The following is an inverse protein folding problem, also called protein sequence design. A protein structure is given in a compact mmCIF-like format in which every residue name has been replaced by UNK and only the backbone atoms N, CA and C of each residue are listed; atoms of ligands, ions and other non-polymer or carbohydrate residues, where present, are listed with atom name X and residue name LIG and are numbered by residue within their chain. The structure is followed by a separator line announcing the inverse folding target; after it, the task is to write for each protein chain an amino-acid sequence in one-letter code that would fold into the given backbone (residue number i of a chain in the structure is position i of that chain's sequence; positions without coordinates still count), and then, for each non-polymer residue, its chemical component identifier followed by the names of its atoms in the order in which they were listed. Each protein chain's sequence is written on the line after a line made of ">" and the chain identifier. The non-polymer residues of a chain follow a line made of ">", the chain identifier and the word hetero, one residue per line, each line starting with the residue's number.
data_IF_800789351275
#
_entry.id   IF_800789351275
#
_cell.length_a   1.000
_cell.length_b   1.000
_cell.length_c   1.000
_cell.angle_alpha   90.00
_cell.angle_beta   90.00
_cell.angle_gamma   90.00
#
_symmetry.space_group_name_H-M   'P 1'
#
loop_
_entity.id
_entity.type
_entity.pdbx_description
1 polymer ?
#
# COMPACT_ATOMS: atom_id res chain seq x y z
N UNK A 1 4.82 10.21 -12.12
CA UNK A 1 3.56 10.63 -12.22
C UNK A 1 2.73 10.09 -12.07
N UNK A 2 1.49 10.76 -11.67
CA UNK A 2 0.51 9.99 -11.09
C UNK A 2 -0.14 9.55 -12.10
N UNK A 3 -0.53 8.16 -12.20
CA UNK A 3 -1.35 7.53 -12.97
C UNK A 3 -3.04 7.72 -12.70
N UNK A 4 -4.11 7.72 -13.70
CA UNK A 4 -5.53 8.42 -13.23
C UNK A 4 -6.06 7.14 -13.69
N UNK A 5 -6.54 6.48 -13.26
CA UNK A 5 -7.71 5.65 -13.80
C UNK A 5 -9.16 5.83 -13.46
N UNK A 6 -9.89 5.90 -14.37
CA UNK A 6 -11.30 5.98 -14.54
C UNK A 6 -11.92 5.12 -13.82
N UNK A 7 -13.16 4.94 -12.88
CA UNK A 7 -13.89 3.89 -12.27
C UNK A 7 -15.05 4.29 -12.63
N UNK A 8 -15.52 3.24 -13.37
CA UNK A 8 -17.58 3.86 -13.36
C UNK A 8 -18.37 3.38 -12.47
N UNK A 9 -19.03 3.92 -11.35
CA UNK A 9 -19.44 3.92 -10.42
C UNK A 9 -21.36 4.33 -10.60
N UNK A 10 -22.27 3.44 -10.07
CA UNK A 10 -23.85 3.79 -10.08
C UNK A 10 -24.07 4.24 -8.24
N UNK A 11 -24.60 5.92 -8.73
CA UNK A 11 -25.54 6.50 -7.27
C UNK A 11 -26.55 5.77 -6.95
N UNK A 12 -25.87 5.62 -5.86
CA UNK A 12 -27.29 4.91 -4.83
C UNK A 12 -27.98 6.09 -4.14
N UNK A 13 -29.12 6.10 -3.98
CA UNK A 13 -30.15 7.03 -3.00
C UNK A 13 -30.54 6.17 -1.70
N UNK A 14 -30.52 5.19 -1.39
CA UNK A 14 -30.55 4.02 0.05
C UNK A 14 -29.56 4.48 0.59
N UNK A 15 -28.99 4.83 1.56
CA UNK A 15 -27.89 4.24 2.84
C UNK A 15 -27.94 3.68 3.85
N UNK A 16 -26.93 3.04 4.53
CA UNK A 16 -27.30 2.49 5.52
C UNK A 16 -27.12 0.59 5.53
N UNK A 17 -27.08 -0.14 6.29
CA UNK A 17 -26.74 -1.35 6.02
C UNK A 17 -27.82 -2.40 5.53
N UNK A 18 -29.16 -2.58 5.71
CA UNK A 18 -30.00 -2.94 4.24
C UNK A 18 -29.88 -2.71 2.98
N UNK A 19 -29.71 -1.49 2.66
CA UNK A 19 -29.30 -0.70 1.68
C UNK A 19 -27.66 -1.78 0.73
N UNK A 20 -26.74 -1.38 1.16
CA UNK A 20 -25.44 -1.97 1.19
C UNK A 20 -25.54 -3.72 1.04
N UNK A 21 -26.76 -4.12 2.12
CA UNK A 21 -26.58 -5.90 1.86
C UNK A 21 -27.51 -6.03 0.38
N UNK A 22 -28.58 -5.62 -0.10
CA UNK A 22 -29.27 -5.71 -1.40
C UNK A 22 -28.16 -5.73 -2.34
N UNK A 23 -27.40 -4.54 -2.24
CA UNK A 23 -26.74 -4.49 -3.42
C UNK A 23 -25.24 -5.57 -3.52
N UNK A 24 -25.18 -6.21 -2.50
CA UNK A 24 -24.16 -7.46 -2.20
C UNK A 24 -25.10 -8.15 -2.83
N UNK A 25 -26.07 -8.41 -2.67
CA UNK A 25 -27.11 -9.70 -3.70
C UNK A 25 -27.35 -9.59 -5.09
N UNK A 26 -26.82 -8.24 -5.56
CA UNK A 26 -27.34 -7.70 -7.04
C UNK A 26 -25.77 -8.15 -7.57
N UNK A 27 -25.02 -8.37 -6.97
CA UNK A 27 -23.44 -9.25 -6.89
C UNK A 27 -22.46 -7.64 -7.08
N UNK A 28 -22.69 -6.41 -6.90
CA UNK A 28 -21.96 -4.77 -6.84
C UNK A 28 -21.43 -4.72 -5.30
N UNK A 29 -20.50 -4.50 -5.52
CA UNK A 29 -19.68 -3.82 -4.40
C UNK A 29 -20.25 -2.19 -4.05
N UNK A 30 -21.29 -2.20 -2.81
CA UNK A 30 -21.30 -1.35 -2.28
C UNK A 30 -19.54 -0.16 -2.33
N UNK A 31 -19.88 1.21 -1.75
CA UNK A 31 -19.16 1.85 -1.64
C UNK A 31 -19.24 3.67 -1.36
N UNK A 32 -18.57 3.72 -0.66
CA UNK A 32 -18.28 5.55 -0.23
C UNK A 32 -17.44 6.58 -1.10
N UNK A 33 -18.06 7.61 -1.08
CA UNK A 33 -16.96 8.78 -1.52
C UNK A 33 -17.33 9.47 -0.70
N UNK A 34 -16.09 10.10 0.26
CA UNK A 34 -16.51 10.88 1.35
C UNK A 34 -15.48 12.09 1.19
N UNK A 35 -15.25 13.42 2.05
CA UNK A 35 -13.80 14.02 1.86
C UNK A 35 -14.37 15.00 1.32
N UNK A 36 -13.48 16.59 1.03
CA UNK A 36 -12.91 17.79 0.68
C UNK A 36 -14.09 18.88 1.02
N UNK A 37 -15.03 18.38 2.33
CA UNK A 37 -16.01 18.82 3.05
C UNK A 37 -16.74 19.39 2.87
N UNK A 38 -17.75 18.11 1.38
CA UNK A 38 -18.66 17.88 1.23
C UNK A 38 -19.46 16.33 1.69
N UNK A 39 -20.35 16.70 1.19
CA UNK A 39 -21.67 15.35 1.82
C UNK A 39 -21.06 13.85 1.40
N UNK A 40 -21.21 13.10 2.10
CA UNK A 40 -20.75 11.67 1.59
C UNK A 40 -21.89 11.09 0.57
N UNK A 41 -20.91 10.57 -0.35
CA UNK A 41 -22.13 9.85 -1.65
C UNK A 41 -21.99 8.82 -1.36
N UNK A 42 -22.70 7.58 -1.56
CA UNK A 42 -22.87 5.97 -1.72
C UNK A 42 -23.20 5.69 -3.13
N UNK A 43 -22.06 4.95 -3.27
CA UNK A 43 -21.85 4.94 -4.58
C UNK A 43 -22.08 2.85 -4.76
N UNK A 44 -22.39 2.13 -5.75
CA UNK A 44 -22.67 1.19 -6.38
C UNK A 44 -21.73 0.64 -7.62
N UNK A 45 -20.39 -0.05 -7.45
CA UNK A 45 -19.42 -0.26 -8.45
C UNK A 45 -19.60 -2.27 -8.89
N UNK A 46 -19.30 -2.03 -9.99
CA UNK A 46 -18.87 -3.61 -10.73
C UNK A 46 -17.57 -4.05 -10.05
N UNK A 47 -17.70 -5.01 -9.34
CA UNK A 47 -16.76 -5.93 -8.91
C UNK A 47 -15.62 -6.05 -9.64
N UNK A 48 -15.48 -6.49 -11.16
CA UNK A 48 -14.67 -6.44 -11.70
C UNK A 48 -13.86 -5.33 -11.85
N UNK A 49 -14.14 -4.52 -11.89
CA UNK A 49 -13.27 -2.99 -12.24
C UNK A 49 -12.22 -2.95 -10.92
N UNK A 50 -12.84 -3.49 -9.66
CA UNK A 50 -12.03 -3.38 -8.23
C UNK A 50 -11.28 -4.40 -8.39
N UNK A 51 -11.49 -5.35 -8.99
CA UNK A 51 -10.89 -6.64 -9.00
C UNK A 51 -9.68 -5.97 -9.99
N UNK A 52 -9.63 -5.54 -11.24
CA UNK A 52 -8.87 -4.98 -11.57
C UNK A 52 -7.78 -4.51 -11.39
N UNK A 53 -8.37 -3.32 -10.81
CA UNK A 53 -7.56 -2.32 -10.48
C UNK A 53 -6.71 -2.68 -8.86
N UNK A 54 -7.21 -3.58 -8.33
CA UNK A 54 -6.73 -3.99 -6.92
C UNK A 54 -5.17 -4.99 -7.47
N UNK A 55 -5.26 -5.75 -8.71
CA UNK A 55 -4.03 -6.38 -9.04
C UNK A 55 -2.91 -5.67 -9.82
N UNK A 56 -3.35 -4.32 -9.61
CA UNK A 56 -2.41 -3.34 -9.93
C UNK A 56 -1.33 -3.09 -8.69
N UNK A 57 -0.27 -2.66 -8.90
CA UNK A 57 0.30 -1.85 -8.26
C UNK A 57 0.05 -0.38 -7.67
N UNK A 58 0.29 -0.20 -6.83
CA UNK A 58 -0.11 0.94 -6.12
C UNK A 58 -1.36 1.71 -5.89
N UNK A 59 -2.30 0.57 -5.80
CA UNK A 59 -3.96 0.77 -5.76
C UNK A 59 -3.97 1.57 -4.62
N UNK A 60 -3.74 2.14 -3.06
CA UNK A 60 -4.03 2.94 -2.47
C UNK A 60 -2.82 4.16 -2.70
N UNK A 61 -2.25 4.47 -3.46
CA UNK A 61 -1.73 5.46 -3.58
C UNK A 61 -1.71 6.17 -5.16
N UNK A 62 -2.69 5.54 -6.05
CA UNK A 62 -3.04 5.73 -7.06
C UNK A 62 -4.23 7.16 -7.18
N UNK A 63 -4.49 7.84 -8.04
CA UNK A 63 -5.73 8.79 -7.89
C UNK A 63 -6.72 7.87 -8.70
N UNK A 64 -7.87 8.09 -8.57
CA UNK A 64 -9.11 7.37 -9.33
C UNK A 64 -10.16 8.32 -9.83
N UNK A 65 -10.69 8.80 -10.68
CA UNK A 65 -11.57 9.21 -11.17
C UNK A 65 -13.15 8.55 -11.50
N UNK A 66 -14.00 8.64 -10.55
CA UNK A 66 -14.90 8.16 -10.16
C UNK A 66 -15.85 8.80 -11.03
N UNK A 67 -16.55 8.05 -12.58
CA UNK A 67 -17.30 8.89 -12.91
C UNK A 67 -18.82 8.12 -12.23
N UNK A 68 -20.13 8.80 -11.98
CA UNK A 68 -21.38 8.32 -10.87
C UNK A 68 -22.16 8.70 -12.17
N UNK A 69 -21.91 9.30 -13.69
CA UNK A 69 -22.72 9.07 -14.80
C UNK A 69 -23.47 10.71 -14.64
N UNK A 70 -24.99 10.46 -13.77
CA UNK A 70 -25.23 11.40 -13.34
C UNK A 70 -24.88 12.67 -12.27
N UNK A 71 -24.13 12.23 -11.84
CA UNK A 71 -23.22 12.75 -10.26
C UNK A 71 -21.83 13.39 -10.83
N UNK A 72 -21.52 13.27 -11.69
CA UNK A 72 -20.25 14.17 -12.71
C UNK A 72 -19.33 13.28 -11.82
N UNK A 73 -17.79 13.64 -12.07
CA UNK A 73 -16.96 12.93 -12.36
C UNK A 73 -15.93 13.43 -10.75
N UNK A 74 -15.56 12.43 -9.73
CA UNK A 74 -14.84 12.80 -8.70
C UNK A 74 -13.68 12.20 -8.49
N UNK A 75 -12.54 13.15 -8.44
CA UNK A 75 -11.25 12.66 -7.65
C UNK A 75 -11.00 12.01 -6.42
N UNK A 76 -10.92 10.91 -6.36
CA UNK A 76 -10.82 10.33 -5.55
C UNK A 76 -9.39 9.19 -5.00
N UNK A 77 -9.26 9.03 -4.22
CA UNK A 77 -8.01 8.35 -3.69
C UNK A 77 -8.55 6.59 -2.79
N UNK A 78 -8.41 5.60 -3.03
CA UNK A 78 -8.80 4.49 -2.15
C UNK A 78 -8.16 4.42 -1.00
N UNK A 79 -9.11 4.85 -0.13
CA UNK A 79 -8.06 5.18 1.35
C UNK A 79 -8.41 3.39 1.89
N UNK A 80 -9.40 2.51 1.94
CA UNK A 80 -9.77 1.50 2.03
C UNK A 80 -10.39 0.25 1.31
N UNK A 81 -10.08 -1.11 1.69
CA UNK A 81 -10.75 -1.96 1.15
C UNK A 81 -11.20 -3.22 2.11
N UNK A 82 -12.67 -3.29 2.10
CA UNK A 82 -12.87 -4.64 2.87
C UNK A 82 -12.97 -5.88 2.19
N UNK A 83 -12.57 -6.86 2.40
CA UNK A 83 -12.72 -8.05 2.04
C UNK A 83 -13.24 -8.94 2.39
N UNK A 84 -14.06 -9.96 1.80
CA UNK A 84 -14.91 -11.13 2.38
C UNK A 84 -13.36 -11.94 3.36
N UNK A 85 -13.39 -12.74 4.13
CA UNK A 85 -12.52 -13.28 4.91
C UNK A 85 -12.30 -14.74 4.52
N UNK A 86 -13.26 -15.20 3.63
CA UNK A 86 -13.11 -16.67 2.90
C UNK A 86 -13.05 -17.19 1.38
N UNK A 87 -13.36 -15.82 0.80
CA UNK A 87 -13.02 -15.69 -0.87
C UNK A 87 -12.37 -14.21 -1.59
N UNK A 88 -11.68 -13.74 -0.58
CA UNK A 88 -10.99 -12.46 -0.58
C UNK A 88 -12.11 -11.51 -1.42
N UNK A 89 -13.13 -11.86 -2.20
CA UNK A 89 -13.70 -10.69 -2.78
C UNK A 89 -14.10 -9.49 -2.11
N UNK A 90 -13.81 -8.12 -2.63
CA UNK A 90 -14.54 -6.60 -2.37
C UNK A 90 -15.96 -6.65 -1.75
N UNK A 91 -15.53 -6.55 -0.39
CA UNK A 91 -17.13 -6.66 0.09
C UNK A 91 -17.67 -4.87 0.30
N UNK A 92 -16.53 -4.23 0.55
CA UNK A 92 -16.77 -2.96 0.50
C UNK A 92 -15.66 -1.75 0.00
N UNK A 93 -15.80 -0.62 -0.39
CA UNK A 93 -14.84 0.59 -0.99
C UNK A 93 -15.01 1.86 -0.20
N UNK A 94 -13.97 2.42 0.22
CA UNK A 94 -13.55 3.87 0.78
C UNK A 94 -13.00 4.52 -0.19
N UNK A 95 -13.52 5.32 -0.82
CA UNK A 95 -12.88 6.31 -1.34
C UNK A 95 -12.98 7.85 -1.14
N UNK A 96 -11.85 8.30 -0.60
CA UNK A 96 -11.33 10.23 -0.40
C UNK A 96 -11.39 10.67 -1.10
N UNK A 97 -12.27 11.88 -1.73
CA UNK A 97 -12.20 13.07 -2.40
C UNK A 97 -10.98 13.68 -2.20
N UNK A 98 -10.06 14.05 -3.10
CA UNK A 98 -8.86 14.99 -3.12
C UNK A 98 -9.13 16.22 -3.58
N UNK A 99 -8.97 17.27 -2.84
CA UNK A 99 -8.32 18.62 -3.92
C UNK A 99 -7.48 18.65 -4.10
N UNK A 100 -7.13 19.39 -5.18
CA UNK A 100 -5.83 19.53 -5.88
C UNK A 100 -4.59 20.56 -4.48
N UNK A 101 -5.42 21.00 -3.84
CA UNK A 101 -4.85 21.58 -2.38
C UNK A 101 -4.36 21.27 -1.24
N UNK A 102 -5.08 20.33 -1.43
CA UNK A 102 -5.05 19.48 -0.04
C UNK A 102 -3.94 18.25 0.29
N UNK A 103 -3.46 18.40 1.80
CA UNK A 103 -2.26 17.82 2.46
C UNK A 103 -3.23 16.07 2.30
N UNK A 104 -2.94 14.95 1.85
CA UNK A 104 -3.07 13.71 1.85
C UNK A 104 -1.90 13.08 3.14
N UNK A 105 -2.76 12.53 3.66
CA UNK A 105 -1.89 11.24 4.45
C UNK A 105 -2.11 9.61 3.48
N UNK A 106 -1.17 9.43 3.16
CA UNK A 106 -1.24 8.15 2.10
C UNK A 106 0.04 6.98 2.78
N UNK A 107 -0.35 5.73 2.54
CA UNK A 107 0.50 4.82 2.86
C UNK A 107 1.35 4.42 1.50
N UNK A 108 2.38 3.83 1.54
CA UNK A 108 2.97 4.05 -0.01
C UNK A 108 4.07 2.50 0.43
N UNK A 109 4.09 1.47 -0.22
CA UNK A 109 4.79 0.48 0.02
C UNK A 109 6.08 0.51 -0.59
N UNK A 110 6.62 -0.59 0.20
CA UNK A 110 8.46 -0.58 0.23
C UNK A 110 8.49 -1.53 -0.61
N UNK A 111 9.06 -1.41 -1.35
CA UNK A 111 9.90 -2.36 -2.71
C UNK A 111 11.48 -2.59 -2.37
N UNK A 112 11.93 -3.60 -2.50
CA UNK A 112 13.34 -4.00 -2.21
C UNK A 112 13.43 -4.57 -3.84
N UNK A 113 14.66 -3.70 -4.03
CA UNK A 113 15.47 -3.79 -5.44
C UNK A 113 16.80 -4.63 -5.29
N UNK A 114 17.11 -4.99 -5.95
CA UNK A 114 18.42 -6.02 -6.17
C UNK A 114 18.93 -7.16 -4.72
N UNK A 115 18.12 -7.44 -4.27
CA UNK A 115 18.43 -8.32 -3.18
C UNK A 115 19.44 -9.35 -3.73
N UNK A 116 19.15 -10.34 -4.69
CA UNK A 116 20.49 -11.18 -5.68
C UNK A 116 21.49 -10.67 -5.63
N UNK A 117 21.74 -9.38 -5.31
CA UNK A 117 22.88 -8.78 -5.92
C UNK A 117 24.06 -8.67 -4.30
N UNK A 118 22.97 -8.31 -3.14
CA UNK A 118 23.49 -8.53 -1.78
C UNK A 118 24.97 -9.16 -1.56
N UNK A 119 25.45 -8.52 -1.43
CA UNK A 119 26.37 -9.70 -0.49
C UNK A 119 26.10 -10.60 0.72
N UNK A 120 25.65 -9.91 1.30
CA UNK A 120 24.76 -10.27 2.54
C UNK A 120 23.60 -11.31 2.29
N UNK A 121 23.17 -11.60 1.47
CA UNK A 121 21.86 -12.41 1.17
C UNK A 121 22.83 -13.42 0.22
N UNK A 122 23.67 -13.27 -0.61
CA UNK A 122 24.49 -14.67 -1.13
C UNK A 122 24.94 -15.52 -0.08
N UNK A 123 25.59 -14.86 1.20
CA UNK A 123 26.22 -15.78 2.11
C UNK A 123 25.47 -15.84 3.23
N UNK A 124 23.69 -16.22 2.72
CA UNK A 124 22.36 -17.14 3.31
C UNK A 124 22.09 -15.73 4.36
N UNK A 125 22.05 -14.18 4.51
CA UNK A 125 21.91 -13.57 4.61
C UNK A 125 20.23 -13.51 4.66
N UNK A 126 19.23 -13.29 5.29
CA UNK A 126 17.69 -12.97 5.16
C UNK A 126 17.43 -11.75 5.40
N UNK A 127 16.40 -11.39 4.14
CA UNK A 127 16.29 -9.92 3.95
C UNK A 127 14.86 -9.97 5.29
N UNK A 128 15.01 -8.86 6.15
CA UNK A 128 13.84 -9.09 6.87
C UNK A 128 13.15 -7.30 6.65
N UNK A 129 12.01 -7.27 6.33
CA UNK A 129 11.30 -5.67 6.07
C UNK A 129 10.64 -5.77 7.20
N UNK A 130 11.35 -4.29 8.02
CA UNK A 130 10.50 -4.11 9.44
C UNK A 130 9.36 -3.30 8.92
N UNK A 131 9.21 -2.80 7.84
CA UNK A 131 8.17 -1.41 7.60
C UNK A 131 7.58 -1.77 5.87
N UNK A 132 6.42 -2.67 5.78
CA UNK A 132 6.25 -2.79 5.00
C UNK A 132 5.45 -2.14 3.62
N UNK A 133 4.88 -0.53 4.60
CA UNK A 133 4.15 0.40 4.14
C UNK A 133 4.63 1.55 5.26
N UNK A 134 5.02 2.74 4.49
CA UNK A 134 5.76 4.07 5.25
C UNK A 134 4.42 4.71 4.98
N UNK A 135 3.69 5.46 6.13
CA UNK A 135 3.32 6.80 5.85
C UNK A 135 3.37 7.62 5.78
N UNK A 136 3.01 8.58 4.71
CA UNK A 136 3.71 9.70 3.98
C UNK A 136 2.47 10.93 4.36
N UNK A 137 2.81 12.38 4.11
CA UNK A 137 1.75 13.40 4.25
C UNK A 137 2.80 14.28 2.70
N UNK A 138 1.49 14.19 1.78
CA UNK A 138 1.91 14.82 0.28
C UNK A 138 1.23 15.60 -0.07
N UNK A 139 0.75 16.73 -1.32
CA UNK A 139 0.23 16.71 -2.24
C UNK A 139 -0.16 15.46 -2.98
N UNK A 140 -1.51 15.62 -3.68
CA UNK A 140 -2.08 14.64 -4.80
C UNK A 140 -1.15 14.36 -5.49
N UNK A 141 -0.78 15.18 -6.38
CA UNK A 141 -0.12 15.42 -7.37
C UNK A 141 1.41 15.04 -7.37
N UNK A 142 2.36 14.85 -6.04
CA UNK A 142 3.11 14.38 -5.83
C UNK A 142 3.18 12.86 -5.32
N UNK A 143 1.82 12.33 -5.32
CA UNK A 143 1.99 10.81 -4.73
C UNK A 143 2.98 10.02 -5.31
N UNK A 144 3.78 9.54 -4.37
CA UNK A 144 4.89 8.14 -4.95
C UNK A 144 4.42 6.63 -4.82
N UNK A 145 4.46 5.89 -6.31
CA UNK A 145 3.87 4.79 -6.19
C UNK A 145 4.43 4.05 -4.97
N UNK A 146 5.80 3.67 -5.26
CA UNK A 146 6.15 3.04 -4.26
C UNK A 146 7.84 3.64 -3.82
N UNK A 147 7.96 3.05 -2.36
CA UNK A 147 9.69 3.33 -2.30
C UNK A 147 10.65 2.31 -2.50
N UNK A 148 11.45 2.37 -3.73
CA UNK A 148 12.34 1.11 -3.67
C UNK A 148 13.32 1.21 -2.80
N UNK A 149 14.18 0.10 -2.37
CA UNK A 149 15.59 -0.27 -1.54
C UNK A 149 16.22 -0.62 -1.93
N UNK A 150 17.03 0.13 -2.36
CA UNK A 150 18.59 -0.97 -3.33
C UNK A 150 19.33 -1.61 -2.17
N UNK A 151 19.04 -2.41 -2.15
CA UNK A 151 20.44 -3.67 -1.52
C UNK A 151 21.61 -3.75 -2.11
N UNK A 152 21.80 -3.24 -3.12
CA UNK A 152 23.20 -3.68 -3.51
C UNK A 152 24.55 -3.20 -2.85
N UNK A 153 25.04 -4.27 -2.45
CA UNK A 153 26.29 -4.33 -2.05
C UNK A 153 26.40 -4.08 -0.12
N UNK A 154 25.16 -4.44 -0.12
CA UNK A 154 24.78 -4.75 1.59
C UNK A 154 25.68 -5.89 2.09
N UNK A 155 25.95 -5.69 3.52
CA UNK A 155 26.27 -6.90 4.04
C UNK A 155 25.37 -7.41 4.82
N UNK A 156 25.56 -8.71 5.50
CA UNK A 156 25.03 -9.14 6.69
C UNK A 156 24.92 -8.45 8.12
N UNK A 157 23.96 -7.98 8.39
CA UNK A 157 23.70 -7.06 9.87
C UNK A 157 23.81 -5.63 9.08
N UNK A 158 23.67 -5.59 7.90
CA UNK A 158 22.81 -3.60 7.52
C UNK A 158 21.84 -3.46 7.87
N UNK A 159 21.41 -2.20 7.99
CA UNK A 159 20.28 -1.83 8.11
C UNK A 159 19.95 -0.64 7.14
N UNK A 160 18.64 -0.57 6.42
CA UNK A 160 18.45 0.66 6.14
C UNK A 160 17.40 1.66 6.58
N UNK A 161 17.34 2.92 7.02
CA UNK A 161 16.83 3.49 7.77
C UNK A 161 15.63 4.38 6.73
N UNK A 162 14.78 4.97 7.18
CA UNK A 162 14.15 6.07 6.37
C UNK A 162 14.72 7.13 5.60
N UNK A 163 15.28 7.61 6.34
CA UNK A 163 16.20 9.03 6.12
C UNK A 163 17.12 8.59 5.12
N UNK A 164 17.47 7.84 4.97
CA UNK A 164 18.38 7.20 3.78
C UNK A 164 17.55 6.92 2.66
N UNK A 165 16.26 6.68 2.67
CA UNK A 165 15.18 6.44 1.16
C UNK A 165 15.16 8.06 0.41
N UNK A 166 15.31 8.19 -0.40
CA UNK A 166 15.90 9.24 -1.75
C UNK A 166 13.85 9.67 -1.65
N UNK A 167 13.60 10.55 -0.27
CA UNK A 167 12.29 10.64 -0.43
C UNK A 167 12.21 12.07 -1.49
N UNK A 168 11.21 11.98 -2.50
CA UNK A 168 10.63 13.31 -3.33
C UNK A 168 10.82 14.41 -2.85
N UNK A 169 10.92 15.41 -3.59
CA UNK A 169 10.26 17.23 -3.02
C UNK A 169 8.68 16.82 -2.76
N UNK A 170 8.80 17.09 -1.50
CA UNK A 170 7.43 17.26 -0.61
C UNK A 170 6.67 16.35 -0.06
N UNK A 171 7.19 14.99 0.11
CA UNK A 171 6.98 14.17 0.50
C UNK A 171 7.25 14.22 2.33
N UNK A 172 6.95 14.24 3.26
CA UNK A 172 6.90 14.19 4.32
C UNK A 172 7.35 13.17 4.98
N UNK A 173 7.40 12.21 5.96
CA UNK A 173 7.20 11.22 6.73
C UNK A 173 6.38 11.39 7.88
N UNK A 174 5.22 10.57 7.49
CA UNK A 174 4.46 10.69 8.89
C UNK A 174 4.07 9.79 10.16
N UNK A 175 4.48 9.87 11.40
CA UNK A 175 4.92 9.77 12.69
C UNK A 175 5.75 8.63 12.40
N UNK A 176 6.75 8.61 11.20
CA UNK A 176 7.97 7.63 11.61
C UNK A 176 8.74 8.73 11.98
N UNK A 177 9.56 8.08 12.20
CA UNK A 177 11.18 8.67 12.85
C UNK A 177 11.98 8.76 11.62
N UNK A 178 12.94 9.63 11.51
CA UNK A 178 13.95 9.61 10.42
C UNK A 178 14.87 7.86 10.52
N UNK A 179 14.89 7.35 12.14
CA UNK A 179 16.33 6.64 12.03
C UNK A 179 15.21 5.18 12.35
N UNK A 180 14.16 5.46 11.96
CA UNK A 180 13.20 4.01 11.98
C UNK A 180 13.71 3.11 10.61
N UNK A 181 13.70 1.91 11.03
CA UNK A 181 14.73 0.86 10.51
C UNK A 181 13.43 0.13 9.25
N UNK A 182 13.74 0.03 8.00
CA UNK A 182 12.58 -0.10 7.25
C UNK A 182 13.00 -1.36 6.67
N UNK A 183 14.29 -1.48 6.43
CA UNK A 183 14.89 -2.79 5.83
C UNK A 183 15.95 -3.85 6.71
N UNK A 184 16.11 -4.81 7.33
CA UNK A 184 17.81 -5.03 8.04
C UNK A 184 17.66 -6.64 6.97
N UNK A 185 19.03 -6.37 7.14
CA UNK A 185 19.83 -8.39 6.30
C UNK A 185 19.95 -9.15 7.83
N UNK A 186 19.50 -10.13 8.22
CA UNK A 186 19.58 -10.71 9.07
C UNK A 186 20.21 -11.96 8.90
N UNK A 187 21.58 -12.48 10.01
CA UNK A 187 22.34 -13.59 9.74
C UNK A 187 21.42 -14.87 9.79
N UNK A 188 21.32 -15.87 8.88
CA UNK A 188 20.70 -16.87 8.89
C UNK A 188 20.72 -17.54 10.24
N UNK A 189 19.63 -17.62 10.62
CA UNK A 189 19.09 -18.74 11.94
C UNK A 189 20.02 -20.76 11.94
N UNK A 190 19.81 -20.65 10.66
CA UNK A 190 20.22 -22.24 10.56
C UNK A 190 21.74 -22.24 10.62
N UNK A 191 22.72 -21.48 10.86
CA UNK A 191 24.28 -21.68 10.06
C UNK A 191 24.86 -21.76 11.44
N UNK A 192 24.89 -21.72 12.66
CA UNK A 192 25.74 -21.66 13.77
C UNK A 192 25.36 -23.17 14.59
N UNK A 193 24.39 -23.77 14.82
CA UNK A 193 24.38 -24.84 15.43
C UNK A 193 25.11 -26.13 15.11
N UNK A 194 25.52 -26.57 13.94
CA UNK A 194 26.08 -27.75 13.95
C UNK A 194 27.49 -27.84 13.82
N UNK A 195 28.64 -26.21 13.75
CA UNK A 195 29.97 -26.23 13.57
C UNK A 195 30.49 -26.19 15.29
N UNK A 196 30.02 -26.26 16.31
CA UNK A 196 30.80 -25.92 17.54
C UNK A 196 30.89 -27.82 18.51
N UNK A 197 30.10 -28.63 17.98
CA UNK A 197 30.19 -30.14 18.36
C UNK A 197 31.21 -31.49 18.14
N UNK A 198 32.13 -31.17 17.32
CA UNK A 198 32.72 -31.98 17.14
C UNK A 198 34.03 -31.61 17.18
N UNK A 199 34.51 -30.64 17.69
CA UNK A 199 36.12 -30.44 18.49
C UNK A 199 36.21 -30.90 19.81
N UNK A 200 36.06 -31.69 20.35
CA UNK A 200 36.36 -32.13 21.87
C UNK A 200 35.69 -33.99 21.84
N UNK A 201 36.90 -34.42 20.68
CA UNK A 201 37.27 -35.87 21.06
C UNK A 201 38.67 -36.13 20.29
N UNK A 202 38.98 -35.45 20.60
CA UNK A 202 40.91 -35.98 20.48
C UNK A 202 41.89 -35.17 21.23
N UNK A 203 42.17 -35.90 22.24
CA UNK A 203 43.33 -35.05 23.79
C UNK A 203 42.92 -36.06 25.02
#
# INVERSE_FOLDING_TARGET
>A
MTEISTIAAELRDRAGKGAARATRREGKVPGVIYGAKQDPICIAIDPRIIWAELHKPGFKTRLFDVDLGKGGKHRCLARDVQYHPVNDQPMHIDLMRVAADAVVHVKVPVHVANADKSPGVKRGGVVNLELHEIEVTCAPDLIPHEFVVDLAGLDIGAAVHVGQLGLPKGVTPYHVAADATVVTIAPPTVGKADAAAEATSAG
#
